data_IF_106152247465
#
_entry.id   IF_106152247465
#
_cell.length_a   1.000
_cell.length_b   1.000
_cell.length_c   1.000
_cell.angle_alpha   90.00
_cell.angle_beta   90.00
_cell.angle_gamma   90.00
#
_symmetry.space_group_name_H-M   'P 1'
#
loop_
_entity.id
_entity.type
_entity.pdbx_description
1 polymer ?
#
# COMPACT_ATOMS: atom_id res chain seq x y z
N UNK A 1 -13.90 14.75 -1.04
CA UNK A 1 -12.98 15.56 -0.24
C UNK A 1 -11.46 14.53 -0.26
N UNK A 2 -11.08 15.12 -1.61
CA UNK A 2 -9.86 14.24 -1.58
C UNK A 2 -8.61 14.00 -1.06
N UNK A 3 -8.64 12.98 -0.59
CA UNK A 3 -7.79 12.37 0.50
C UNK A 3 -6.03 11.96 0.12
N UNK A 4 -5.84 13.03 -0.79
CA UNK A 4 -4.25 12.39 -1.19
C UNK A 4 -3.29 12.45 -0.21
N UNK A 5 -2.62 11.01 -0.22
CA UNK A 5 -1.68 11.08 0.79
C UNK A 5 -0.43 11.09 1.04
N UNK A 6 0.03 11.64 -0.27
CA UNK A 6 1.94 12.10 -0.78
C UNK A 6 2.04 13.20 -0.96
N UNK A 7 2.88 13.28 0.12
CA UNK A 7 3.30 15.19 0.30
C UNK A 7 4.51 15.25 -0.20
N UNK A 8 4.50 15.42 -1.83
CA UNK A 8 5.15 15.61 -2.12
C UNK A 8 5.21 16.02 -4.05
N UNK A 9 3.87 14.65 -4.24
CA UNK A 9 3.55 14.55 -5.60
C UNK A 9 1.77 15.25 -5.59
N UNK A 10 1.87 15.29 -7.23
CA UNK A 10 1.09 16.12 -7.58
C UNK A 10 -0.32 15.05 -8.19
N UNK A 11 -1.15 14.48 -7.64
CA UNK A 11 -2.12 12.85 -8.37
C UNK A 11 -2.38 13.45 -9.89
N UNK A 12 -2.00 12.44 -10.49
CA UNK A 12 -2.77 12.58 -11.63
C UNK A 12 -4.40 12.66 -12.14
N UNK A 13 -5.23 12.90 -12.92
CA UNK A 13 -6.21 12.91 -12.81
C UNK A 13 -7.14 11.28 -13.14
N UNK A 14 -6.79 10.61 -13.35
CA UNK A 14 -7.02 9.46 -13.77
C UNK A 14 -6.78 8.37 -11.92
N UNK A 15 -5.72 9.19 -11.27
CA UNK A 15 -5.33 8.72 -10.00
C UNK A 15 -6.42 9.06 -9.26
N UNK A 16 -6.78 10.52 -9.00
CA UNK A 16 -8.41 10.77 -8.35
C UNK A 16 -9.47 9.79 -8.56
N UNK A 17 -10.22 10.09 -10.07
CA UNK A 17 -10.61 9.42 -10.48
C UNK A 17 -11.38 8.09 -10.09
N UNK A 18 -9.79 7.37 -10.43
CA UNK A 18 -9.81 5.65 -9.69
C UNK A 18 -10.03 5.58 -8.12
N UNK A 19 -9.64 6.73 -7.42
CA UNK A 19 -9.91 6.33 -6.26
C UNK A 19 -11.10 6.95 -5.36
N UNK A 20 -12.01 7.92 -6.40
CA UNK A 20 -12.84 8.23 -6.12
C UNK A 20 -14.10 6.87 -6.79
N UNK A 21 -13.88 6.66 -7.48
CA UNK A 21 -14.73 5.55 -7.97
C UNK A 21 -15.04 4.28 -7.16
N UNK A 22 -13.43 4.11 -6.73
CA UNK A 22 -13.42 2.51 -5.35
C UNK A 22 -13.68 2.77 -3.69
N UNK A 23 -13.83 4.39 -3.45
CA UNK A 23 -14.05 4.91 -2.49
C UNK A 23 -15.92 4.67 -2.24
N UNK A 24 -16.47 5.10 -3.37
CA UNK A 24 -17.99 4.72 -3.98
C UNK A 24 -18.31 3.74 -3.94
N UNK A 25 -17.53 2.66 -4.44
CA UNK A 25 -18.21 1.49 -4.47
C UNK A 25 -17.87 0.82 -2.75
N UNK A 26 -16.82 1.13 -1.91
CA UNK A 26 -16.53 0.26 -0.65
C UNK A 26 -17.81 1.19 -0.22
N UNK A 27 -17.93 2.42 -0.36
CA UNK A 27 -19.72 3.51 0.30
C UNK A 27 -21.42 2.40 0.20
N UNK A 28 -20.75 1.73 -1.47
CA UNK A 28 -22.22 1.12 -1.45
C UNK A 28 -22.43 0.05 -1.42
N UNK A 29 -21.15 -0.69 -0.38
CA UNK A 29 -20.82 -1.87 0.33
C UNK A 29 -20.49 -2.84 -0.53
N UNK A 30 -20.15 -2.63 -2.06
CA UNK A 30 -18.87 -3.70 -2.84
C UNK A 30 -17.62 -4.31 -1.64
N UNK A 31 -18.12 -5.39 -1.51
CA UNK A 31 -16.85 -6.39 -0.80
C UNK A 31 -15.66 -6.17 -0.95
N UNK A 32 -15.75 -7.14 -2.81
CA UNK A 32 -14.68 -7.15 -3.60
C UNK A 32 -14.68 -6.04 -4.78
N UNK A 33 -13.88 -5.79 -5.21
CA UNK A 33 -13.53 -4.61 -6.48
C UNK A 33 -12.36 -4.98 -6.98
N UNK A 34 -12.46 -5.56 -8.28
CA UNK A 34 -11.20 -5.94 -9.35
C UNK A 34 -10.72 -4.56 -10.00
N UNK A 35 -9.44 -3.89 -9.89
CA UNK A 35 -9.04 -3.45 -10.56
C UNK A 35 -8.34 -3.37 -11.93
N UNK A 36 -8.63 -3.57 -13.07
CA UNK A 36 -7.89 -3.74 -14.42
C UNK A 36 -7.37 -2.38 -14.30
N UNK A 37 -5.66 -1.88 -14.28
CA UNK A 37 -4.86 -0.81 -14.93
C UNK A 37 -3.49 -1.29 -15.51
N UNK A 38 -2.78 -0.23 -16.15
CA UNK A 38 -1.68 -0.71 -16.96
C UNK A 38 -0.82 -0.34 -15.96
N UNK A 39 0.52 -0.94 -16.63
CA UNK A 39 1.61 -0.41 -16.11
C UNK A 39 2.05 1.06 -16.24
N UNK A 40 2.52 1.92 -14.89
CA UNK A 40 3.07 3.03 -15.29
C UNK A 40 1.72 4.20 -14.69
N UNK A 41 0.65 3.79 -14.52
CA UNK A 41 -0.54 4.59 -13.87
C UNK A 41 -0.44 5.23 -12.69
N UNK A 42 0.56 4.29 -11.68
CA UNK A 42 0.53 4.22 -10.10
C UNK A 42 0.13 3.83 -9.41
N UNK A 43 -0.71 2.40 -9.53
CA UNK A 43 -0.65 1.63 -8.87
C UNK A 43 -0.71 1.59 -7.14
N UNK A 44 -0.02 1.79 -7.56
CA UNK A 44 1.28 1.44 -5.70
C UNK A 44 0.55 2.91 -5.17
N UNK A 45 0.68 4.40 -6.12
CA UNK A 45 0.19 5.34 -5.28
C UNK A 45 -1.54 5.42 -4.70
N UNK A 46 -1.80 4.79 -5.75
CA UNK A 46 -3.85 4.34 -5.25
C UNK A 46 -4.12 3.74 -4.31
N UNK A 47 -3.43 2.72 -4.25
CA UNK A 47 -3.49 1.68 -3.00
C UNK A 47 -2.82 2.02 -1.89
N UNK A 48 -1.95 2.83 -1.40
CA UNK A 48 -1.47 3.22 -0.21
C UNK A 48 -2.37 4.54 0.25
N UNK A 49 -3.13 5.23 -0.93
CA UNK A 49 -3.82 6.67 -0.59
C UNK A 49 -5.05 5.67 0.04
N UNK A 50 -5.51 4.52 -0.81
CA UNK A 50 -6.78 3.96 0.02
C UNK A 50 -6.47 3.50 1.34
N UNK A 51 -4.99 3.00 1.63
CA UNK A 51 -4.78 2.28 2.52
C UNK A 51 -4.60 3.26 3.88
N UNK A 52 -4.19 4.50 3.32
CA UNK A 52 -4.30 5.50 4.70
C UNK A 52 -5.84 6.46 4.58
N UNK A 53 -6.14 6.06 3.56
CA UNK A 53 -8.10 6.43 3.94
C UNK A 53 -8.80 5.62 5.21
N UNK A 54 -8.31 4.45 4.91
CA UNK A 54 -9.15 3.42 5.87
C UNK A 54 -8.43 2.94 7.01
N UNK A 55 -7.25 3.33 7.48
CA UNK A 55 -6.22 3.04 8.57
C UNK A 55 -6.28 1.82 8.67
N UNK A 56 -6.85 1.03 8.73
CA UNK A 56 -6.75 -0.63 9.13
C UNK A 56 -6.31 -1.14 7.97
N UNK A 57 -5.51 -1.24 7.23
CA UNK A 57 -5.47 -1.84 5.68
C UNK A 57 -3.97 -2.50 5.47
N UNK A 58 -4.16 -3.84 4.93
CA UNK A 58 -3.01 -4.27 4.17
C UNK A 58 -2.40 -4.25 2.64
N UNK A 59 -1.51 -4.12 2.40
CA UNK A 59 -0.86 -4.21 1.10
C UNK A 59 -0.14 -5.07 0.55
N UNK A 60 -0.57 -6.41 0.24
CA UNK A 60 0.06 -7.11 -0.08
C UNK A 60 0.60 -7.08 -1.36
N UNK A 61 1.93 -7.74 -1.40
CA UNK A 61 2.69 -8.16 -2.93
C UNK A 61 3.03 -9.08 -3.12
N UNK A 62 3.18 -9.75 -3.82
CA UNK A 62 3.74 -11.15 -4.68
C UNK A 62 5.43 -11.18 -3.51
N UNK A 63 6.23 -10.40 -3.55
CA UNK A 63 7.47 -10.44 -3.61
C UNK A 63 8.29 -9.34 -2.75
N UNK A 64 8.96 -10.01 -1.77
CA UNK A 64 10.01 -8.92 -0.92
C UNK A 64 10.23 -7.61 -1.48
N UNK A 65 10.63 -8.29 -2.72
CA UNK A 65 11.31 -7.12 -3.67
C UNK A 65 10.26 -5.85 -4.21
N UNK A 66 8.99 -5.85 -3.97
CA UNK A 66 7.78 -5.29 -4.20
C UNK A 66 7.39 -4.72 -3.03
N UNK A 67 7.58 -5.34 -2.06
CA UNK A 67 7.58 -4.65 -0.60
C UNK A 67 8.40 -3.63 -0.42
N UNK A 68 10.06 -3.96 -0.73
CA UNK A 68 10.71 -3.22 -0.16
C UNK A 68 10.40 -2.00 -1.46
N UNK A 69 9.86 -2.06 -2.51
CA UNK A 69 9.81 -0.82 -3.45
C UNK A 69 8.61 0.23 -2.71
N UNK A 70 7.57 -0.92 -2.31
CA UNK A 70 6.45 0.60 -1.37
C UNK A 70 6.73 0.87 -0.09
N UNK A 71 8.24 0.54 0.18
CA UNK A 71 8.46 0.80 1.81
C UNK A 71 9.38 2.66 0.98
N UNK A 72 10.44 2.06 0.08
CA UNK A 72 11.00 2.59 -0.24
C UNK A 72 10.01 4.38 -0.69
N UNK A 73 9.22 4.13 -1.57
CA UNK A 73 8.48 5.07 -2.27
C UNK A 73 7.55 5.75 -0.91
N UNK A 74 6.75 5.14 -0.22
CA UNK A 74 5.85 5.21 0.87
C UNK A 74 6.20 4.87 2.05
N UNK A 75 7.49 4.51 2.73
CA UNK A 75 7.66 4.02 4.21
C UNK A 75 6.95 5.30 5.10
N UNK A 76 6.78 6.14 4.84
CA UNK A 76 6.40 7.14 6.30
C UNK A 76 5.27 6.99 6.37
N UNK A 77 4.47 5.73 5.38
CA UNK A 77 2.73 5.71 5.54
C UNK A 77 2.51 4.50 5.91
N UNK A 78 4.00 3.32 5.78
CA UNK A 78 3.72 2.22 5.87
C UNK A 78 5.01 1.19 6.59
N UNK A 79 3.73 -0.23 7.52
CA UNK A 79 5.71 -0.65 8.65
C UNK A 79 5.32 -1.80 7.64
N UNK A 80 6.33 -2.25 7.47
CA UNK A 80 6.66 -4.00 6.94
C UNK A 80 6.25 -4.75 7.88
N UNK A 81 6.08 -5.53 7.46
CA UNK A 81 5.87 -7.16 7.91
C UNK A 81 6.59 -8.40 7.31
N UNK A 82 7.05 -9.03 7.77
CA UNK A 82 7.61 -10.50 6.97
C UNK A 82 7.29 -11.90 7.98
N UNK A 83 7.43 -12.91 7.18
CA UNK A 83 7.77 -13.95 7.86
C UNK A 83 9.18 -14.05 8.97
N UNK A 84 8.73 -14.08 10.27
CA UNK A 84 9.76 -14.55 11.10
C UNK A 84 11.15 -14.92 10.53
N UNK A 85 11.77 -15.47 9.92
CA UNK A 85 13.05 -16.25 9.38
C UNK A 85 13.68 -14.76 8.76
N UNK A 86 13.13 -13.50 8.25
CA UNK A 86 13.62 -12.51 7.39
C UNK A 86 13.74 -11.45 8.38
N UNK A 87 13.72 -11.55 9.75
CA UNK A 87 13.95 -10.16 10.40
C UNK A 87 15.87 -11.10 11.20
N UNK A 88 16.33 -9.96 11.00
CA UNK A 88 18.11 -10.33 11.50
C UNK A 88 17.58 -9.92 12.95
N UNK A 89 18.13 -11.23 13.61
CA UNK A 89 18.51 -11.39 15.08
C UNK A 89 19.14 -10.28 15.83
N UNK A 90 19.21 -9.83 16.39
CA UNK A 90 19.74 -8.64 17.21
C UNK A 90 20.30 -9.38 18.37
N UNK A 91 19.93 -10.59 19.06
CA UNK A 91 20.46 -11.36 20.03
C UNK A 91 21.83 -11.79 20.04
N UNK A 92 22.78 -11.64 20.98
CA UNK A 92 24.37 -12.27 20.56
C UNK A 92 24.54 -13.15 21.09
N UNK A 93 23.46 -13.90 21.75
CA UNK A 93 23.84 -15.23 22.23
C UNK A 93 23.00 -16.34 21.72
N UNK A 94 23.78 -17.90 21.87
CA UNK A 94 23.16 -18.71 21.16
C UNK A 94 22.03 -18.68 20.86
N UNK A 95 21.18 -18.82 19.93
CA UNK A 95 19.97 -19.35 19.41
C UNK A 95 19.88 -20.73 19.08
N UNK A 96 20.11 -21.34 20.27
CA UNK A 96 19.65 -22.69 19.63
C UNK A 96 18.37 -23.23 19.59
N UNK A 97 17.80 -23.08 18.39
CA UNK A 97 16.25 -23.70 17.90
C UNK A 97 16.19 -24.82 18.03
#
# INVERSE_FOLDING_TARGET
MIHWSLTGHHPRNTQIQLINKINHAIGEGYKNIILEAGTGIGKSAIATTLAKMYEDSYILTMTKQLQEQYLHDFGDMLVEIKGKGNYKCNYKGNCDF
#
